data_IF_204966658320
#
_entry.id   IF_204966658320
#
_cell.length_a   1.000
_cell.length_b   1.000
_cell.length_c   1.000
_cell.angle_alpha   90.00
_cell.angle_beta   90.00
_cell.angle_gamma   90.00
#
_symmetry.space_group_name_H-M   'P 1'
#
loop_
_entity.id
_entity.type
_entity.pdbx_description
1 polymer ?
#
# COMPACT_ATOMS: atom_id res chain seq x y z
N UNK A 1 7.83 4.06 15.40
CA UNK A 1 7.98 2.79 15.60
C UNK A 1 6.48 1.99 15.58
N UNK A 2 5.80 2.07 16.51
CA UNK A 2 4.37 1.44 16.52
C UNK A 2 3.32 1.21 15.14
N UNK A 3 3.33 2.61 13.98
CA UNK A 3 3.20 2.37 13.00
C UNK A 3 3.80 1.34 12.25
N UNK A 4 5.26 1.71 12.14
CA UNK A 4 5.85 0.84 10.99
C UNK A 4 5.39 -0.74 11.59
N UNK A 5 5.53 -1.05 12.81
CA UNK A 5 4.90 -2.40 13.33
C UNK A 5 3.82 -2.89 12.64
N UNK A 6 2.74 -2.23 12.91
CA UNK A 6 1.09 -2.39 12.37
C UNK A 6 1.64 -2.74 11.11
N UNK A 7 2.20 -2.04 10.26
CA UNK A 7 2.45 -1.97 8.57
C UNK A 7 3.04 -2.97 8.21
N UNK A 8 4.26 -3.65 8.53
CA UNK A 8 4.64 -4.93 8.91
C UNK A 8 3.54 -6.40 9.05
N UNK A 9 3.20 -5.84 10.02
CA UNK A 9 2.47 -6.92 10.43
C UNK A 9 1.15 -7.19 9.46
N UNK A 10 0.28 -6.08 9.04
CA UNK A 10 -0.92 -6.38 7.80
C UNK A 10 -0.42 -6.68 7.08
N UNK A 11 0.70 -6.09 6.65
CA UNK A 11 1.55 -6.83 5.39
C UNK A 11 1.84 -8.63 4.94
N UNK A 12 2.40 -8.64 5.89
CA UNK A 12 2.11 -10.36 6.27
C UNK A 12 0.83 -10.88 6.05
N UNK A 13 -0.12 -10.07 6.92
CA UNK A 13 -1.58 -11.07 6.76
C UNK A 13 -1.96 -10.92 5.18
N UNK A 14 -1.53 -9.82 4.16
CA UNK A 14 -2.02 -9.50 3.05
C UNK A 14 -1.64 -10.90 2.02
N UNK A 15 -0.33 -11.16 2.67
CA UNK A 15 0.46 -12.61 1.99
C UNK A 15 -0.16 -14.04 2.19
N UNK A 16 -0.42 -13.89 3.60
CA UNK A 16 -0.82 -14.84 3.98
C UNK A 16 -2.54 -15.17 3.57
N UNK A 17 -2.75 -14.66 3.42
CA UNK A 17 -4.31 -14.85 2.53
C UNK A 17 -4.10 -14.54 1.01
N UNK A 18 -3.23 -14.46 0.25
CA UNK A 18 -3.07 -14.52 -1.13
C UNK A 18 -3.51 -13.15 -1.77
N UNK A 19 -3.25 -11.61 -0.90
CA UNK A 19 -3.90 -10.88 -1.75
C UNK A 19 -2.55 -9.55 -1.79
N UNK A 20 -1.48 -10.44 -1.54
CA UNK A 20 -0.13 -9.16 -2.31
C UNK A 20 0.07 -8.06 -1.23
N UNK A 21 1.09 -8.37 0.13
CA UNK A 21 1.26 -7.30 0.71
C UNK A 21 2.37 -5.80 -0.01
N UNK A 22 2.79 -6.26 -1.12
CA UNK A 22 2.61 -4.60 -2.22
C UNK A 22 2.14 -4.33 -2.60
N UNK A 23 0.91 -4.06 -1.69
CA UNK A 23 -0.57 -3.14 -2.02
C UNK A 23 -0.63 -1.94 -0.72
N UNK A 24 0.70 -2.68 0.25
CA UNK A 24 0.54 -1.53 1.69
C UNK A 24 1.95 -1.42 1.82
N UNK A 25 2.49 0.01 1.89
CA UNK A 25 3.78 0.65 2.04
C UNK A 25 3.54 1.63 2.84
N UNK A 26 4.44 1.82 4.13
CA UNK A 26 4.80 2.98 4.77
C UNK A 26 5.81 3.66 3.81
N UNK A 27 5.69 5.24 4.12
CA UNK A 27 6.50 6.16 3.69
C UNK A 27 6.42 6.22 4.32
N UNK A 28 8.00 6.90 5.05
CA UNK A 28 8.98 8.11 5.74
C UNK A 28 9.17 9.02 5.36
N UNK A 29 9.41 10.14 5.71
CA UNK A 29 9.80 11.39 5.58
C UNK A 29 9.78 12.65 5.88
N UNK A 30 10.66 13.71 6.10
CA UNK A 30 10.43 15.11 6.65
C UNK A 30 10.71 15.99 5.98
N UNK A 31 9.97 17.55 5.96
CA UNK A 31 9.99 18.53 4.73
C UNK A 31 9.06 18.17 3.26
N UNK A 32 8.15 17.03 3.53
CA UNK A 32 8.32 17.25 2.28
C UNK A 32 6.84 18.68 1.63
N UNK A 33 7.24 18.89 0.26
CA UNK A 33 7.51 19.65 -0.76
C UNK A 33 5.94 18.94 -1.31
N UNK A 34 5.21 20.07 -1.87
CA UNK A 34 3.93 19.88 -2.54
C UNK A 34 4.48 18.72 -3.61
N UNK A 35 5.34 19.16 -4.48
CA UNK A 35 5.90 18.50 -5.65
C UNK A 35 6.23 16.73 -5.18
N UNK A 36 6.73 16.86 -4.19
CA UNK A 36 7.37 15.50 -3.72
C UNK A 36 6.34 14.90 -3.14
N UNK A 37 5.08 15.22 -2.62
CA UNK A 37 4.31 14.55 -2.50
C UNK A 37 3.09 14.29 -3.46
N UNK A 38 3.17 14.85 -4.59
CA UNK A 38 2.68 14.28 -6.01
C UNK A 38 3.11 13.61 -6.75
N UNK A 39 4.67 13.43 -6.42
CA UNK A 39 5.56 12.58 -6.99
C UNK A 39 5.75 11.26 -6.85
N UNK A 40 5.27 11.00 -5.22
CA UNK A 40 5.16 9.84 -4.23
C UNK A 40 3.38 9.42 -4.51
N UNK A 41 2.66 10.22 -4.70
CA UNK A 41 1.31 9.76 -5.22
C UNK A 41 1.34 9.16 -6.56
N UNK A 42 1.82 9.91 -7.58
CA UNK A 42 1.86 9.23 -9.21
C UNK A 42 2.73 7.82 -8.69
N UNK A 43 3.50 7.74 -8.20
CA UNK A 43 4.48 6.30 -8.23
C UNK A 43 3.98 5.72 -7.71
N UNK A 44 3.15 5.53 -6.46
CA UNK A 44 2.45 4.64 -5.82
C UNK A 44 1.24 4.48 -6.68
N UNK A 45 0.85 5.28 -7.28
CA UNK A 45 -0.58 4.97 -7.96
C UNK A 45 -0.27 3.97 -8.98
N UNK A 46 1.33 4.23 -9.69
CA UNK A 46 1.81 3.31 -10.75
C UNK A 46 1.63 1.82 -10.19
N UNK A 47 2.45 1.81 -9.07
CA UNK A 47 2.75 0.43 -8.82
C UNK A 47 1.54 -0.15 -8.43
N UNK A 48 0.62 0.27 -7.55
CA UNK A 48 -0.74 -0.33 -7.67
C UNK A 48 -1.56 -0.79 -8.66
N UNK A 49 -1.24 0.43 -9.90
CA UNK A 49 -2.23 0.07 -11.45
C UNK A 49 -1.54 -1.77 -11.57
N UNK A 50 -0.44 -1.77 -12.01
CA UNK A 50 0.43 -3.27 -12.01
C UNK A 50 -0.04 -4.23 -11.45
N UNK A 51 -1.04 -4.07 -10.33
CA UNK A 51 -1.63 -5.15 -9.15
C UNK A 51 -2.66 -5.49 -9.55
N UNK A 52 -3.05 -4.65 -10.66
CA UNK A 52 -4.53 -4.81 -11.13
C UNK A 52 -6.14 -4.55 -9.42
N UNK A 53 -7.04 -4.68 -9.72
CA UNK A 53 -8.03 -4.44 -9.06
C UNK A 53 -7.54 -5.15 -7.57
N UNK A 54 -8.44 -4.62 -6.54
CA UNK A 54 -8.26 -5.21 -5.15
C UNK A 54 -8.68 -6.65 -4.93
N UNK A 55 -8.56 -7.50 -4.68
CA UNK A 55 -9.05 -8.62 -4.87
C UNK A 55 -10.42 -8.77 -3.27
N UNK A 56 -10.34 -8.04 -2.39
CA UNK A 56 -11.16 -7.74 -1.13
C UNK A 56 -12.43 -7.38 -1.91
N UNK A 57 -12.27 -6.67 -2.84
CA UNK A 57 -13.78 -5.77 -3.64
C UNK A 57 -14.36 -7.04 -4.23
N UNK A 58 -14.04 -8.07 -4.53
CA UNK A 58 -14.59 -9.12 -5.40
C UNK A 58 -15.15 -9.91 -4.59
N UNK A 59 -14.56 -10.33 -3.41
CA UNK A 59 -15.21 -10.99 -2.33
C UNK A 59 -16.25 -10.79 -1.88
N UNK A 60 -16.40 -8.86 -1.29
CA UNK A 60 -17.01 -8.48 -0.80
C UNK A 60 -18.46 -8.20 -1.78
N UNK A 61 -18.66 -8.87 -3.17
CA UNK A 61 -19.63 -8.74 -3.93
C UNK A 61 -20.73 -9.68 -4.05
N UNK A 62 -20.34 -10.42 -3.24
CA UNK A 62 -21.01 -11.81 -3.39
C UNK A 62 -21.90 -12.03 -1.66
#
# INVERSE_FOLDING_TARGET
IMAEKRVKQVSRLLDEIGFGSERIKMINGDGFSKDDLLNMAKANAEHVRSLGPNPMKEKNRR
#
